data_IF_288220594405
#
_entry.id   IF_288220594405
#
_cell.length_a   1.000
_cell.length_b   1.000
_cell.length_c   1.000
_cell.angle_alpha   90.00
_cell.angle_beta   90.00
_cell.angle_gamma   90.00
#
_symmetry.space_group_name_H-M   'P 1'
#
loop_
_entity.id
_entity.type
_entity.pdbx_description
1 polymer ?
#
# COMPACT_ATOMS: atom_id res chain seq x y z
N UNK A 1 22.95 -5.61 -21.75
CA UNK A 1 22.96 -4.86 -20.41
C UNK A 1 23.62 -5.68 -19.51
N UNK A 2 24.50 -4.57 -18.68
CA UNK A 2 25.09 -5.21 -17.38
C UNK A 2 24.28 -4.74 -16.18
N UNK A 3 24.31 -5.71 -15.16
CA UNK A 3 23.21 -5.59 -14.05
C UNK A 3 24.72 -5.90 -12.86
N UNK A 4 24.43 -4.70 -12.28
CA UNK A 4 25.45 -4.65 -11.00
C UNK A 4 24.43 -4.80 -9.67
N UNK A 5 25.15 -4.88 -8.78
CA UNK A 5 24.78 -4.88 -7.03
C UNK A 5 25.29 -3.02 -6.79
N UNK A 6 24.24 -2.47 -6.25
CA UNK A 6 24.77 -1.64 -5.75
C UNK A 6 25.55 -1.43 -4.53
N UNK A 7 25.31 -2.76 -3.80
CA UNK A 7 26.35 -2.64 -2.70
C UNK A 7 27.45 -2.64 -2.72
N UNK A 8 28.02 -3.76 -3.88
CA UNK A 8 29.68 -3.96 -3.97
C UNK A 8 30.43 -2.80 -4.08
N UNK A 9 30.28 -1.66 -4.07
CA UNK A 9 31.06 -0.26 -4.54
C UNK A 9 31.95 -0.24 -5.78
N UNK A 10 33.18 -0.47 -5.43
CA UNK A 10 34.08 -0.52 -6.50
C UNK A 10 34.16 -1.25 -6.97
N UNK A 11 33.94 -2.75 -6.90
CA UNK A 11 33.80 -3.98 -7.66
C UNK A 11 33.49 -3.92 -8.70
N UNK A 12 32.37 -3.57 -8.19
CA UNK A 12 30.97 -3.34 -9.78
C UNK A 12 32.00 -2.18 -10.62
N UNK A 13 32.51 -1.47 -9.96
CA UNK A 13 32.82 0.28 -11.21
C UNK A 13 33.85 -0.38 -12.50
N UNK A 14 34.81 -1.74 -11.46
CA UNK A 14 35.65 -2.55 -12.14
C UNK A 14 35.33 -3.48 -13.07
N UNK A 15 34.55 -3.74 -12.40
CA UNK A 15 33.49 -5.38 -13.40
C UNK A 15 32.93 -4.64 -14.31
N UNK A 16 32.03 -3.37 -14.36
CA UNK A 16 31.63 -2.48 -15.54
C UNK A 16 32.40 -2.45 -16.59
N UNK A 17 33.44 -1.67 -16.35
CA UNK A 17 34.38 -0.94 -17.30
C UNK A 17 35.14 -2.29 -17.52
N UNK A 18 35.43 -3.38 -16.96
CA UNK A 18 36.24 -4.31 -17.78
C UNK A 18 35.66 -5.26 -18.79
N UNK A 19 33.94 -5.39 -18.38
CA UNK A 19 32.85 -5.45 -19.04
C UNK A 19 32.08 -4.72 -20.70
N UNK A 20 32.77 -3.62 -20.35
CA UNK A 20 32.32 -2.41 -21.30
C UNK A 20 33.25 -2.76 -22.79
N UNK A 21 34.81 -3.03 -22.08
CA UNK A 21 35.72 -3.28 -22.65
C UNK A 21 35.52 -4.42 -23.43
N UNK A 22 35.22 -5.23 -23.37
CA UNK A 22 35.12 -6.75 -23.73
C UNK A 22 33.97 -6.67 -24.69
N UNK A 23 32.82 -6.36 -23.99
CA UNK A 23 31.28 -6.50 -24.79
C UNK A 23 30.84 -5.14 -24.80
N UNK A 24 30.40 -4.28 -25.68
CA UNK A 24 30.32 -3.04 -25.87
C UNK A 24 27.97 -2.98 -25.48
N UNK A 25 28.45 -2.25 -24.05
CA UNK A 25 27.06 -2.31 -23.06
C UNK A 25 26.29 -1.19 -23.63
N UNK A 26 25.35 -1.22 -23.89
CA UNK A 26 24.06 -0.38 -24.15
C UNK A 26 23.42 -0.19 -23.33
N UNK A 27 23.90 -0.44 -21.56
CA UNK A 27 23.00 -0.10 -20.50
C UNK A 27 23.07 -0.84 -19.71
N UNK A 28 22.78 -0.37 -18.12
CA UNK A 28 23.32 -0.56 -16.96
C UNK A 28 21.87 -1.27 -15.73
N UNK A 29 21.76 -2.02 -15.72
CA UNK A 29 20.79 -2.03 -14.37
C UNK A 29 21.55 -1.95 -12.91
N UNK A 30 20.81 -1.49 -11.83
CA UNK A 30 21.11 -1.49 -10.19
C UNK A 30 20.26 -1.97 -9.43
N UNK A 31 20.94 -3.55 -8.87
CA UNK A 31 19.74 -3.80 -8.34
C UNK A 31 20.35 -3.85 -6.42
N UNK A 32 19.54 -3.96 -5.18
CA UNK A 32 19.57 -3.46 -4.32
C UNK A 32 19.50 -2.07 -3.93
N UNK A 33 18.65 -1.41 -4.24
CA UNK A 33 18.74 0.48 -4.46
C UNK A 33 17.76 0.48 -2.62
N UNK A 34 17.25 -0.53 -2.40
CA UNK A 34 16.37 -0.58 -1.28
C UNK A 34 17.18 -0.60 -0.12
N UNK A 35 18.87 -0.63 0.26
CA UNK A 35 19.35 -1.04 1.18
C UNK A 35 20.27 0.71 1.10
N UNK A 36 21.02 0.84 2.25
CA UNK A 36 21.63 1.95 2.78
C UNK A 36 23.31 2.00 1.54
N UNK A 37 22.44 1.98 0.40
CA UNK A 37 23.29 2.15 -0.75
C UNK A 37 22.91 3.57 -1.51
N UNK A 38 23.78 4.24 -0.85
CA UNK A 38 23.94 6.07 -1.56
C UNK A 38 24.34 6.15 -3.08
N UNK A 39 23.58 5.05 -3.58
CA UNK A 39 23.68 5.41 -4.96
C UNK A 39 25.02 6.07 -5.78
N UNK A 40 26.07 6.06 -4.58
CA UNK A 40 27.23 6.02 -5.51
C UNK A 40 27.84 5.40 -6.42
N UNK A 41 27.57 4.07 -6.46
CA UNK A 41 27.97 2.74 -7.47
C UNK A 41 27.45 3.62 -8.96
N UNK A 42 26.18 3.85 -9.14
CA UNK A 42 24.97 4.47 -9.60
C UNK A 42 26.03 5.45 -10.39
N UNK A 43 27.07 6.35 -10.01
CA UNK A 43 27.48 7.45 -10.98
C UNK A 43 28.87 6.81 -11.24
N UNK A 44 29.48 6.04 -10.52
CA UNK A 44 30.81 5.44 -10.68
C UNK A 44 30.84 4.59 -12.08
N UNK A 45 29.57 3.82 -12.09
CA UNK A 45 29.64 2.91 -13.27
C UNK A 45 28.91 3.85 -14.66
N UNK A 46 28.22 5.05 -14.52
CA UNK A 46 27.64 5.53 -15.75
C UNK A 46 29.88 6.49 -15.98
N UNK A 47 29.84 7.14 -14.93
CA UNK A 47 31.45 7.61 -15.41
C UNK A 47 32.63 6.97 -16.28
N UNK A 48 32.42 5.21 -15.87
CA UNK A 48 33.50 4.73 -16.42
C UNK A 48 32.63 4.21 -17.32
N UNK A 49 32.11 3.29 -17.47
CA UNK A 49 31.24 2.98 -19.02
C UNK A 49 30.79 4.08 -20.04
N UNK A 50 30.21 4.78 -19.81
CA UNK A 50 29.28 6.02 -20.41
C UNK A 50 27.95 5.49 -20.86
N UNK A 51 28.00 4.63 -20.45
CA UNK A 51 26.30 3.96 -20.58
C UNK A 51 25.04 4.09 -19.61
N UNK A 52 24.13 4.59 -19.99
CA UNK A 52 22.84 4.60 -19.24
C UNK A 52 22.57 3.99 -18.39
N UNK A 53 22.46 4.26 -17.10
CA UNK A 53 21.15 3.28 -16.10
C UNK A 53 20.00 3.27 -16.52
N UNK A 54 19.56 2.40 -16.89
CA UNK A 54 17.84 1.93 -17.06
C UNK A 54 16.93 1.54 -16.20
N UNK A 55 17.06 0.89 -15.34
CA UNK A 55 16.16 0.24 -14.61
C UNK A 55 16.95 0.26 -12.87
N UNK A 56 16.60 0.27 -12.09
CA UNK A 56 16.71 -0.27 -10.82
C UNK A 56 16.07 -0.99 -10.21
N UNK A 57 16.23 -2.14 -8.89
CA UNK A 57 16.00 -2.93 -8.38
C UNK A 57 15.80 -2.80 -6.86
N UNK A 58 14.17 -2.05 -6.44
CA UNK A 58 13.96 -1.27 -5.15
C UNK A 58 13.21 -2.18 -4.38
N UNK A 59 13.92 -3.93 -4.41
CA UNK A 59 12.98 -4.69 -3.60
C UNK A 59 13.55 -6.25 -4.07
N UNK A 60 12.78 -6.98 -3.39
CA UNK A 60 13.25 -8.63 -3.77
C UNK A 60 11.74 -9.29 -4.63
N UNK A 61 10.91 -8.46 -4.55
CA UNK A 61 9.73 -9.23 -5.60
C UNK A 61 10.14 -8.51 -6.84
N UNK A 62 9.06 -9.59 -7.92
CA UNK A 62 9.15 -9.14 -9.24
C UNK A 62 8.95 -7.93 -9.83
N UNK A 63 7.78 -7.16 -9.34
CA UNK A 63 6.97 -5.86 -9.26
C UNK A 63 8.22 -4.57 -8.31
N UNK A 64 9.17 -4.97 -8.23
CA UNK A 64 10.14 -4.32 -7.46
C UNK A 64 11.05 -3.41 -8.47
N UNK A 65 11.10 -4.05 -9.44
CA UNK A 65 11.76 -3.65 -10.63
C UNK A 65 11.50 -1.64 -11.53
N UNK A 66 11.91 -0.90 -10.96
CA UNK A 66 11.42 0.22 -10.92
C UNK A 66 12.50 1.63 -12.36
N UNK A 67 12.02 2.12 -12.70
CA UNK A 67 13.32 3.08 -14.31
C UNK A 67 13.38 4.06 -13.24
N UNK A 68 14.81 3.67 -14.05
CA UNK A 68 15.49 4.68 -13.64
C UNK A 68 15.39 6.01 -13.41
N UNK A 69 15.65 7.18 -12.56
CA UNK A 69 14.94 8.52 -12.71
C UNK A 69 15.83 9.11 -11.97
N UNK A 70 17.31 9.93 -12.41
CA UNK A 70 18.16 10.67 -11.88
C UNK A 70 18.11 11.70 -10.96
N UNK A 71 16.76 12.46 -10.88
CA UNK A 71 16.67 13.70 -9.99
C UNK A 71 16.28 12.58 -8.93
N UNK A 72 15.17 11.71 -9.08
CA UNK A 72 15.36 10.99 -7.16
C UNK A 72 16.41 10.37 -6.57
N UNK A 73 17.57 10.17 -7.21
CA UNK A 73 18.29 9.07 -6.50
C UNK A 73 19.37 10.53 -6.32
N UNK A 74 19.10 11.83 -6.97
CA UNK A 74 19.89 12.87 -6.13
C UNK A 74 19.36 13.27 -5.15
N UNK A 75 17.88 13.53 -5.07
CA UNK A 75 17.39 13.77 -3.92
C UNK A 75 17.70 13.08 -2.67
N UNK A 76 17.61 11.58 -3.21
CA UNK A 76 17.95 10.33 -1.82
C UNK A 76 19.30 10.93 -1.18
N UNK A 77 20.14 11.00 -2.27
CA UNK A 77 21.25 11.07 -1.62
C UNK A 77 21.52 12.12 -0.51
N UNK A 78 20.63 13.48 -1.25
CA UNK A 78 20.87 14.43 -0.86
C UNK A 78 20.18 14.53 0.77
N UNK A 79 19.35 13.38 1.08
CA UNK A 79 18.32 13.37 2.55
C UNK A 79 17.02 14.04 1.93
N UNK A 80 16.34 14.35 0.85
CA UNK A 80 15.49 14.97 0.67
C UNK A 80 13.98 14.55 0.68
N UNK A 81 14.41 12.81 0.76
CA UNK A 81 13.60 11.96 0.07
C UNK A 81 12.95 12.53 -1.34
N UNK A 82 11.92 11.27 -1.14
CA UNK A 82 11.28 11.18 -2.97
C UNK A 82 9.94 11.27 -2.72
N UNK A 83 9.70 12.74 -2.75
CA UNK A 83 8.53 13.31 -2.44
C UNK A 83 7.97 12.83 -3.95
N UNK A 84 8.10 12.79 -5.12
CA UNK A 84 7.26 12.49 -6.01
C UNK A 84 7.27 11.23 -6.29
N UNK A 85 7.81 9.94 -5.74
CA UNK A 85 7.32 8.99 -6.07
C UNK A 85 6.45 8.87 -4.88
N UNK A 86 6.04 9.62 -3.68
CA UNK A 86 5.10 9.78 -3.04
C UNK A 86 3.54 10.27 -3.73
N UNK A 87 3.70 11.23 -4.42
CA UNK A 87 2.64 11.54 -5.25
C UNK A 87 1.90 10.82 -6.19
N UNK A 88 2.98 10.25 -6.57
CA UNK A 88 2.76 9.08 -7.92
C UNK A 88 2.44 8.05 -7.36
N UNK A 89 2.59 7.28 -6.35
CA UNK A 89 2.05 6.71 -5.53
C UNK A 89 0.46 6.50 -5.41
N UNK A 90 0.51 7.45 -4.49
CA UNK A 90 -0.82 8.39 -4.28
C UNK A 90 -1.63 8.64 -5.75
N UNK A 91 -1.32 8.77 -7.07
CA UNK A 91 -2.07 9.41 -7.68
C UNK A 91 -2.28 8.18 -8.94
N UNK A 92 -1.39 6.95 -8.66
CA UNK A 92 -1.66 5.54 -9.25
C UNK A 92 -2.52 4.94 -8.44
N UNK A 93 -2.87 5.11 -7.34
CA UNK A 93 -4.06 4.40 -6.41
C UNK A 93 -5.54 4.71 -6.20
N UNK A 94 -5.71 6.48 -6.42
CA UNK A 94 -6.94 7.13 -6.39
C UNK A 94 -7.50 6.46 -7.85
N UNK A 95 -8.01 5.75 -7.82
CA UNK A 95 -9.21 5.08 -9.00
C UNK A 95 -9.86 6.43 -8.92
N UNK A 96 -10.24 7.00 -9.80
CA UNK A 96 -11.38 8.06 -9.92
C UNK A 96 -12.47 7.78 -9.41
N UNK A 97 -12.77 6.82 -10.84
CA UNK A 97 -14.28 6.08 -10.46
C UNK A 97 -14.14 5.48 -9.50
N UNK A 98 -13.92 4.86 -8.93
CA UNK A 98 -14.00 3.82 -7.36
C UNK A 98 -14.82 4.94 -6.20
N UNK A 99 -13.89 5.78 -6.26
CA UNK A 99 -14.07 7.05 -5.32
C UNK A 99 -15.22 7.72 -5.49
N UNK A 100 -15.69 7.88 -6.72
CA UNK A 100 -17.13 8.54 -7.44
C UNK A 100 -18.19 7.73 -7.22
N UNK A 101 -17.86 6.43 -7.25
CA UNK A 101 -19.13 5.24 -7.37
C UNK A 101 -19.08 4.72 -5.46
N UNK A 102 -18.02 4.68 -4.70
CA UNK A 102 -17.88 5.06 -3.31
C UNK A 102 -18.68 6.29 -2.66
N UNK A 103 -18.65 7.37 -2.88
CA UNK A 103 -19.58 8.54 -2.64
C UNK A 103 -20.99 8.59 -3.22
N UNK A 104 -21.10 7.87 -4.21
CA UNK A 104 -22.62 7.78 -4.87
C UNK A 104 -23.14 6.76 -3.83
N UNK A 105 -22.49 5.69 -3.14
CA UNK A 105 -22.98 5.18 -2.34
C UNK A 105 -23.25 4.91 -0.68
N UNK A 106 -21.93 6.27 -0.29
CA UNK A 106 -22.21 7.13 0.91
C UNK A 106 -23.29 7.58 1.21
N UNK A 107 -23.94 8.05 -0.23
CA UNK A 107 -25.06 9.38 -0.16
C UNK A 107 -26.45 8.91 0.11
N UNK A 108 -26.33 7.17 -0.70
CA UNK A 108 -27.73 6.43 -0.47
C UNK A 108 -27.88 6.05 1.02
N UNK A 109 -27.14 5.81 1.65
CA UNK A 109 -27.27 5.43 3.21
C UNK A 109 -27.27 3.89 3.31
N UNK A 110 -27.75 3.42 2.12
CA UNK A 110 -27.61 1.59 2.92
C UNK A 110 -26.58 1.15 1.61
N UNK A 111 -25.79 1.74 1.07
CA UNK A 111 -25.30 0.91 -0.24
C UNK A 111 -23.79 0.78 0.74
N UNK A 112 -23.43 0.16 2.08
CA UNK A 112 -22.10 -0.38 2.33
C UNK A 112 -22.64 -1.87 2.64
N UNK A 113 -22.41 -2.60 1.70
CA UNK A 113 -22.13 -3.57 2.13
C UNK A 113 -20.92 -4.48 2.64
N UNK A 114 -21.10 -6.08 2.92
CA UNK A 114 -20.06 -6.45 3.42
C UNK A 114 -19.44 -6.70 2.17
N UNK A 115 -19.56 -6.75 0.83
CA UNK A 115 -19.13 -7.12 -0.27
C UNK A 115 -17.72 -5.82 -0.41
N UNK A 116 -18.34 -4.40 -0.32
CA UNK A 116 -17.72 -3.34 -0.06
C UNK A 116 -16.60 -3.14 1.12
N UNK A 117 -16.93 -4.04 1.95
CA UNK A 117 -16.10 -4.06 3.31
C UNK A 117 -15.06 -4.93 3.12
N UNK A 118 -14.80 -6.53 2.13
CA UNK A 118 -13.87 -7.15 1.39
C UNK A 118 -13.19 -6.49 0.72
N UNK A 119 -14.07 -5.55 -0.54
CA UNK A 119 -12.79 -4.81 -1.24
C UNK A 119 -11.83 -3.64 -0.43
N UNK A 120 -12.51 -3.09 0.07
CA UNK A 120 -11.61 -2.04 1.09
C UNK A 120 -10.42 -2.99 1.44
N UNK A 121 -10.72 -4.18 2.09
CA UNK A 121 -10.08 -4.69 3.13
C UNK A 121 -8.57 -5.49 2.07
N UNK A 122 -9.23 -5.89 0.66
CA UNK A 122 -8.07 -6.10 -0.19
C UNK A 122 -7.41 -4.84 -0.68
N UNK A 123 -7.78 -3.88 -1.11
CA UNK A 123 -7.11 -2.59 -1.27
C UNK A 123 -5.58 -2.18 -0.36
N UNK A 124 -6.35 -2.28 0.87
CA UNK A 124 -5.04 -2.18 2.18
C UNK A 124 -4.27 -3.12 1.97
N UNK A 125 -4.29 -4.47 1.50
CA UNK A 125 -3.58 -5.55 1.64
C UNK A 125 -2.78 -5.14 0.84
N UNK A 126 -3.54 -4.70 -0.52
CA UNK A 126 -2.76 -4.56 -1.69
C UNK A 126 -1.51 -3.42 -1.54
N UNK A 127 -2.13 -2.44 -1.03
CA UNK A 127 -0.85 -1.33 -0.52
C UNK A 127 0.25 -1.54 0.30
N UNK A 128 0.46 -2.73 0.76
CA UNK A 128 1.62 -3.18 1.46
C UNK A 128 1.17 -3.18 3.04
N UNK A 129 2.45 -3.22 3.63
CA UNK A 129 2.17 -3.28 5.03
C UNK A 129 2.14 -2.16 5.94
N UNK A 130 0.70 -2.15 6.46
CA UNK A 130 0.40 -0.71 7.31
C UNK A 130 1.45 -0.41 8.15
N UNK A 131 2.97 -1.15 8.23
CA UNK A 131 3.66 -0.37 8.85
C UNK A 131 4.48 0.68 7.95
N UNK A 132 4.54 0.04 6.53
CA UNK A 132 5.68 0.91 5.52
C UNK A 132 5.01 2.30 5.22
N UNK A 133 3.50 2.40 5.12
CA UNK A 133 2.60 3.80 4.88
C UNK A 133 2.95 4.54 6.72
N UNK A 134 3.35 3.65 7.29
CA UNK A 134 2.98 4.38 8.73
C UNK A 134 4.34 4.84 9.04
N UNK A 135 5.50 4.37 8.36
CA UNK A 135 6.91 4.62 8.91
C UNK A 135 6.95 5.98 8.14
N UNK A 136 6.04 6.20 7.31
CA UNK A 136 6.05 7.91 6.28
C UNK A 136 5.09 9.00 6.80
N UNK A 137 4.66 8.34 7.81
CA UNK A 137 3.56 9.63 8.89
C UNK A 137 4.26 10.05 9.88
N UNK A 138 4.16 11.67 9.72
CA UNK A 138 5.28 12.44 10.72
C UNK A 138 4.57 12.08 12.43
N UNK A 139 5.92 11.48 13.09
CA UNK A 139 5.31 10.67 14.75
C UNK A 139 4.84 12.23 15.31
N UNK A 140 4.15 13.21 15.19
CA UNK A 140 3.81 14.64 15.77
C UNK A 140 2.42 14.65 15.70
N UNK A 141 1.65 15.11 16.66
CA UNK A 141 0.31 15.28 16.63
C UNK A 141 -0.75 14.23 16.88
N UNK A 142 -2.35 14.09 17.08
CA UNK A 142 -3.40 13.07 17.46
C UNK A 142 -2.90 12.02 16.77
N UNK A 143 -2.63 11.97 15.38
CA UNK A 143 -1.92 10.53 14.73
C UNK A 143 -0.74 9.87 15.20
N UNK A 144 -0.22 10.26 17.26
CA UNK A 144 1.08 9.59 17.12
C UNK A 144 0.12 8.23 18.06
N UNK A 145 -1.25 8.18 18.37
CA UNK A 145 -1.50 7.26 18.84
C UNK A 145 -1.98 5.70 18.18
N UNK A 146 -2.15 5.95 16.73
CA UNK A 146 -2.48 5.03 15.61
C UNK A 146 -1.19 4.27 15.59
N UNK A 147 0.00 4.86 15.96
CA UNK A 147 1.32 3.89 15.51
C UNK A 147 1.05 2.91 16.41
N UNK A 148 0.98 3.05 18.08
CA UNK A 148 1.16 1.95 18.45
C UNK A 148 -0.24 0.55 18.48
N UNK A 149 -1.29 0.90 18.04
CA UNK A 149 -2.33 0.35 16.72
C UNK A 149 -1.93 -0.37 16.00
N UNK A 150 -1.17 -0.19 15.34
CA UNK A 150 -0.75 -0.42 14.10
C UNK A 150 0.32 -1.80 14.03
N UNK A 151 1.11 -1.77 15.48
CA UNK A 151 1.99 -2.88 15.74
C UNK A 151 1.51 -4.14 15.90
N UNK A 152 -0.18 -3.99 15.94
CA UNK A 152 -0.94 -4.95 16.45
C UNK A 152 -2.42 -5.33 15.04
N UNK A 153 -1.73 -5.29 14.28
CA UNK A 153 -2.53 -5.62 12.85
C UNK A 153 -1.59 -6.44 12.06
N UNK A 154 -1.94 -7.64 12.67
CA UNK A 154 -0.93 -8.91 11.82
C UNK A 154 -1.66 -9.01 11.06
N UNK A 155 -0.71 -9.33 10.01
CA UNK A 155 -1.51 -9.26 8.37
C UNK A 155 -2.41 -10.65 8.11
N UNK A 156 -2.49 -11.72 8.85
CA UNK A 156 -2.54 -12.62 8.99
C UNK A 156 -4.43 -12.64 9.00
N UNK A 157 -4.44 -11.53 10.47
CA UNK A 157 -6.23 -11.06 10.83
C UNK A 157 -6.57 -10.44 9.64
N UNK A 158 -6.13 -9.93 8.66
CA UNK A 158 -6.82 -9.57 7.16
C UNK A 158 -6.98 -10.64 5.99
N UNK A 159 -6.35 -11.57 6.38
CA UNK A 159 -6.72 -12.89 5.59
C UNK A 159 -7.51 -13.89 6.27
N UNK A 160 -7.34 -13.96 7.26
CA UNK A 160 -8.60 -14.38 8.33
C UNK A 160 -10.00 -13.94 7.87
N UNK A 161 -10.36 -12.70 7.82
CA UNK A 161 -10.94 -11.86 7.77
C UNK A 161 -11.94 -11.74 6.70
N UNK A 162 -10.84 -11.68 5.03
CA UNK A 162 -11.55 -12.26 4.03
C UNK A 162 -12.04 -13.21 3.92
N UNK A 163 -11.46 -14.54 4.34
CA UNK A 163 -11.85 -15.92 4.42
C UNK A 163 -13.46 -16.26 5.21
N UNK A 164 -13.39 -15.07 6.17
CA UNK A 164 -14.58 -15.31 6.57
C UNK A 164 -15.71 -14.63 5.76
N UNK A 165 -15.43 -13.57 5.25
CA UNK A 165 -16.81 -12.96 4.16
C UNK A 165 -17.14 -14.18 3.21
N UNK A 166 -15.77 -14.69 2.51
CA UNK A 166 -15.40 -15.43 1.54
C UNK A 166 -16.52 -16.76 1.68
N UNK A 167 -16.93 -17.22 2.95
CA UNK A 167 -17.57 -17.96 3.01
C UNK A 167 -19.01 -17.78 3.08
N UNK A 168 -19.22 -16.25 2.80
CA UNK A 168 -20.86 -16.31 2.93
C UNK A 168 -21.50 -16.01 1.52
N UNK A 169 -22.52 -16.13 1.20
CA UNK A 169 -23.26 -16.43 -0.06
C UNK A 169 -23.55 -14.88 -0.31
N UNK A 170 -23.71 -14.33 -1.55
CA UNK A 170 -23.92 -13.02 -2.37
C UNK A 170 -24.99 -12.21 -1.57
N UNK A 171 -25.88 -13.04 -1.43
CA UNK A 171 -27.22 -12.54 -0.68
C UNK A 171 -26.64 -12.47 0.82
N UNK A 172 -26.41 -12.62 1.69
CA UNK A 172 -25.62 -12.72 3.01
C UNK A 172 -24.32 -11.25 2.62
N UNK A 173 -23.73 -10.96 1.62
CA UNK A 173 -22.81 -10.20 2.05
C UNK A 173 -23.85 -8.83 1.51
N UNK A 174 -24.47 -8.90 0.50
CA UNK A 174 -25.64 -7.54 0.56
C UNK A 174 -26.50 -7.72 1.39
N UNK A 175 -26.56 -8.16 2.12
CA UNK A 175 -27.68 -8.56 3.44
C UNK A 175 -27.70 -9.34 4.44
N UNK A 176 -26.33 -8.12 5.45
CA UNK A 176 -25.86 -9.03 6.44
C UNK A 176 -27.34 -9.36 7.86
N UNK A 177 -28.37 -9.26 7.83
CA UNK A 177 -29.12 -9.13 8.58
C UNK A 177 -29.55 -10.27 8.89
N UNK A 178 -29.57 -10.99 7.86
CA UNK A 178 -30.26 -12.38 7.70
C UNK A 178 -29.17 -13.46 8.25
N UNK A 179 -27.89 -12.97 8.28
CA UNK A 179 -27.14 -13.87 9.30
C UNK A 179 -27.74 -14.27 10.64
N UNK A 180 -27.69 -15.27 10.71
CA UNK A 180 -28.75 -15.81 12.12
C UNK A 180 -27.76 -16.76 12.31
N UNK A 181 -27.62 -17.16 13.78
CA UNK A 181 -27.22 -18.52 14.18
C UNK A 181 -26.79 -19.63 13.76
N UNK A 182 -27.47 -20.21 12.36
CA UNK A 182 -27.01 -21.20 12.38
C UNK A 182 -26.18 -21.33 11.06
N UNK A 183 -26.20 -19.66 10.13
CA UNK A 183 -25.78 -19.06 9.17
C UNK A 183 -24.32 -19.19 9.75
N UNK A 184 -23.59 -18.81 10.97
CA UNK A 184 -22.81 -18.27 11.90
C UNK A 184 -22.02 -19.48 11.77
N UNK A 185 -22.60 -20.61 12.32
CA UNK A 185 -22.12 -21.95 12.35
C UNK A 185 -21.32 -22.42 11.06
N UNK A 186 -22.34 -22.26 9.82
CA UNK A 186 -21.72 -22.13 8.56
C UNK A 186 -20.30 -21.90 7.81
N UNK A 187 -20.64 -20.56 8.39
CA UNK A 187 -19.42 -19.81 7.71
C UNK A 187 -18.30 -19.91 8.70
N UNK A 188 -18.35 -19.92 9.96
CA UNK A 188 -17.55 -20.33 10.70
C UNK A 188 -16.61 -22.12 10.35
N UNK A 189 -17.67 -22.62 9.94
CA UNK A 189 -17.09 -23.51 9.65
C UNK A 189 -16.74 -23.80 8.20
N UNK A 190 -16.71 -22.84 7.16
CA UNK A 190 -16.58 -22.46 5.91
C UNK A 190 -15.03 -21.74 5.86
N UNK A 191 -14.82 -21.06 6.59
CA UNK A 191 -13.81 -20.11 6.70
C UNK A 191 -12.56 -21.16 7.62
N UNK A 192 -12.77 -21.93 8.42
CA UNK A 192 -11.91 -22.47 9.30
C UNK A 192 -11.77 -22.01 10.52
N UNK A 193 -12.35 -21.27 10.71
CA UNK A 193 -12.87 -19.95 11.95
C UNK A 193 -13.76 -20.37 12.99
N UNK A 194 -13.88 -19.67 14.44
CA UNK A 194 -14.61 -19.76 15.32
C UNK A 194 -16.16 -19.09 15.19
N UNK A 195 -16.84 -19.54 15.89
CA UNK A 195 -18.36 -18.61 15.72
C UNK A 195 -18.24 -17.12 16.13
N UNK A 196 -17.04 -16.96 17.16
CA UNK A 196 -16.62 -16.00 17.86
C UNK A 196 -16.21 -14.74 16.67
N UNK A 197 -15.08 -15.08 16.13
CA UNK A 197 -14.52 -14.32 15.37
C UNK A 197 -15.50 -13.97 14.07
N UNK A 198 -16.67 -14.89 13.22
CA UNK A 198 -17.02 -14.38 12.46
C UNK A 198 -18.66 -13.08 12.77
N UNK A 199 -18.86 -13.12 15.02
CA UNK A 199 -19.42 -12.15 15.56
C UNK A 199 -19.31 -11.33 16.13
N UNK A 200 -17.71 -10.99 15.76
CA UNK A 200 -16.60 -9.78 16.41
C UNK A 200 -16.58 -9.32 15.01
N UNK A 201 -16.54 -9.84 13.44
CA UNK A 201 -16.49 -9.46 12.49
C UNK A 201 -17.85 -8.39 12.02
N UNK A 202 -18.75 -9.48 12.34
CA UNK A 202 -20.27 -8.65 12.08
C UNK A 202 -20.54 -7.12 12.90
N UNK A 203 -19.97 -7.37 14.23
CA UNK A 203 -19.68 -6.22 14.94
C UNK A 203 -19.10 -5.10 14.51
N UNK A 204 -17.74 -5.43 13.96
CA UNK A 204 -16.88 -4.53 13.26
C UNK A 204 -17.74 -3.95 11.99
N UNK A 205 -18.05 -4.18 11.15
CA UNK A 205 -19.28 -4.22 9.98
C UNK A 205 -20.22 -3.53 10.35
N UNK A 206 -20.60 -3.69 11.17
CA UNK A 206 -21.58 -2.93 12.04
C UNK A 206 -21.50 -1.46 12.36
N UNK A 207 -20.23 -1.56 13.46
CA UNK A 207 -20.12 -0.17 13.63
C UNK A 207 -19.36 0.26 12.38
N UNK A 208 -18.62 0.12 11.03
CA UNK A 208 -18.37 1.00 10.17
C UNK A 208 -19.67 0.87 9.24
N UNK A 209 -20.72 0.50 9.35
CA UNK A 209 -21.83 0.66 8.45
C UNK A 209 -22.49 1.99 8.94
N UNK A 210 -22.35 2.20 10.20
CA UNK A 210 -23.09 3.07 11.29
C UNK A 210 -22.38 4.50 10.75
N UNK A 211 -20.85 4.55 11.00
CA UNK A 211 -20.21 5.23 10.55
C UNK A 211 -20.19 5.64 9.31
N UNK A 212 -20.18 5.08 8.12
CA UNK A 212 -20.19 5.26 6.75
C UNK A 212 -21.79 5.87 6.16
N UNK A 213 -22.82 5.49 7.05
CA UNK A 213 -23.95 6.18 7.07
C UNK A 213 -23.85 7.80 7.75
N UNK A 214 -23.29 7.85 8.70
CA UNK A 214 -22.99 8.92 9.13
C UNK A 214 -22.55 10.22 7.79
N UNK A 215 -21.35 9.23 7.43
CA UNK A 215 -20.65 10.48 6.31
C UNK A 215 -21.34 10.40 5.49
N UNK A 216 -22.01 9.97 4.82
CA UNK A 216 -22.94 10.16 3.70
C UNK A 216 -24.18 11.31 4.43
N UNK A 217 -24.52 11.73 5.04
CA UNK A 217 -25.06 13.07 5.69
C UNK A 217 -24.45 14.27 5.60
N UNK A 218 -25.69 14.85 4.86
CA UNK A 218 -25.01 16.44 4.33
C UNK A 218 -24.62 17.30 6.00
N UNK A 219 -24.35 16.74 7.02
CA UNK A 219 -25.02 17.66 8.25
C UNK A 219 -22.48 16.92 8.60
N UNK A 220 -22.24 16.03 7.96
CA UNK A 220 -20.93 15.50 8.70
C UNK A 220 -19.97 16.39 7.54
N UNK A 221 -19.98 16.40 6.23
CA UNK A 221 -20.20 17.29 5.23
C UNK A 221 -19.82 18.76 5.33
N UNK A 222 -20.81 19.26 6.22
CA UNK A 222 -20.33 20.60 6.81
C UNK A 222 -19.67 20.57 7.71
N UNK A 223 -20.18 19.46 8.72
CA UNK A 223 -18.93 19.75 10.41
C UNK A 223 -17.55 19.45 9.66
N UNK A 224 -17.37 18.96 8.55
CA UNK A 224 -15.63 18.77 7.97
C UNK A 224 -15.13 19.79 7.41
N UNK A 225 -16.12 20.73 6.41
CA UNK A 225 -16.14 21.93 6.06
C UNK A 225 -15.93 23.19 7.52
N UNK A 226 -16.70 22.79 7.79
CA UNK A 226 -16.62 24.01 9.57
C UNK A 226 -15.03 23.29 10.41
N UNK A 227 -14.14 22.63 10.30
CA UNK A 227 -13.06 21.93 10.49
C UNK A 227 -12.27 22.97 10.21
N UNK A 228 -11.53 24.14 10.25
CA UNK A 228 -10.88 24.61 9.46
C UNK A 228 -9.57 23.60 10.21
N UNK A 229 -9.06 23.62 8.77
CA UNK A 229 -7.83 22.88 9.39
C UNK A 229 -6.78 23.53 9.79
N UNK A 230 -5.98 23.14 11.29
CA UNK A 230 -4.91 24.43 11.79
C UNK A 230 -3.77 24.38 10.56
N UNK A 231 -3.48 25.56 10.46
CA UNK A 231 -2.14 25.85 9.46
C UNK A 231 -2.45 26.22 8.35
N UNK A 232 -3.67 26.35 7.20
CA UNK A 232 -3.58 27.32 6.21
C UNK A 232 -3.35 28.57 6.70
#
# INVERSE_FOLDING_TARGET
LFVADAMTGQDAVRSADEFHKKLSLTGVVLTKMDGDARGGAALSIRQVTGQPIKFIGVGEKYDALEPFHPDRIVSRILGMGDILSLIEKAEQQIDKKKAEEMAAKAMTGDGFSLEDFRDQLRQVKKMGSLQSLMGMLPSIGPFAGLQKAADKVDEKQLGHVEAIINSMTVHERLHHEVINGSRRKRIARGSGRTVQEVNNLLRQYAQMRKMFKQMGKPSFARKLAGMKLPGM
#
